data_IF_359755802753
#
_entry.id   IF_359755802753
#
_cell.length_a   1.000
_cell.length_b   1.000
_cell.length_c   1.000
_cell.angle_alpha   90.00
_cell.angle_beta   90.00
_cell.angle_gamma   90.00
#
_symmetry.space_group_name_H-M   'P 1'
#
loop_
_entity.id
_entity.type
_entity.pdbx_description
1 polymer ?
#
# COMPACT_ATOMS: atom_id res chain seq x y z
N UNK A 1 3.87 -4.15 6.30
CA UNK A 1 2.75 -5.22 6.21
C UNK A 1 1.74 -4.20 5.74
N UNK A 2 1.17 -3.76 4.85
CA UNK A 2 0.52 -2.78 4.38
C UNK A 2 -0.88 -3.69 4.27
N UNK A 3 -1.91 -3.33 5.32
CA UNK A 3 -3.60 -3.95 5.03
C UNK A 3 -4.06 -2.90 4.64
N UNK A 4 -5.52 -3.31 3.46
CA UNK A 4 -6.21 -2.82 3.00
C UNK A 4 -7.44 -3.55 3.26
N UNK A 5 -8.51 -2.49 3.26
CA UNK A 5 -9.82 -2.91 3.52
C UNK A 5 -10.67 -2.60 1.84
N UNK A 6 -10.71 -3.56 1.46
CA UNK A 6 -11.22 -2.92 0.09
C UNK A 6 -12.91 -2.31 -0.16
N UNK A 7 -13.04 -1.36 0.62
CA UNK A 7 -14.18 -0.77 0.77
C UNK A 7 -14.31 0.49 0.91
N UNK A 8 -14.72 1.16 -0.32
CA UNK A 8 -15.04 2.69 0.24
C UNK A 8 -16.33 2.86 0.13
N UNK A 9 -16.80 3.56 1.63
CA UNK A 9 -17.75 3.64 1.88
C UNK A 9 -18.72 5.46 1.68
N UNK A 10 -17.94 5.92 1.32
CA UNK A 10 -18.69 7.44 0.10
C UNK A 10 -18.95 7.11 -0.34
N UNK A 11 -18.85 6.28 -1.58
CA UNK A 11 -18.87 6.08 -2.86
C UNK A 11 -19.21 4.75 -3.26
N UNK A 12 -19.66 3.76 -2.06
CA UNK A 12 -20.22 2.47 -2.35
C UNK A 12 -19.21 1.39 -3.06
N UNK A 13 -18.25 1.55 -3.19
CA UNK A 13 -16.98 1.26 -4.49
C UNK A 13 -16.56 -0.21 -3.61
N UNK A 14 -16.70 -1.34 -4.38
CA UNK A 14 -15.56 -2.38 -3.87
C UNK A 14 -14.89 -2.47 -4.48
N UNK A 15 -13.27 -2.48 -3.97
CA UNK A 15 -12.12 -1.91 -4.81
C UNK A 15 -11.68 -3.46 -4.88
N UNK A 16 -11.41 -4.18 -6.12
CA UNK A 16 -11.18 -5.13 -6.60
C UNK A 16 -9.26 -5.49 -6.35
N UNK A 17 -8.89 -6.36 -5.55
CA UNK A 17 -7.20 -6.73 -5.52
C UNK A 17 -6.17 -6.34 -6.77
N UNK A 18 -6.68 -6.63 -8.16
CA UNK A 18 -5.60 -6.06 -9.07
C UNK A 18 -5.93 -4.51 -9.31
N UNK A 19 -6.95 -3.83 -8.87
CA UNK A 19 -7.19 -2.07 -8.74
C UNK A 19 -6.00 -1.95 -8.05
N UNK A 20 -5.08 -2.76 -7.24
CA UNK A 20 -4.60 -2.31 -6.22
C UNK A 20 -2.89 -2.73 -6.42
N UNK A 21 -2.16 -1.45 -6.22
CA UNK A 21 -0.24 -2.03 -6.11
C UNK A 21 0.47 -1.30 -4.94
N UNK A 22 1.05 -2.10 -5.01
CA UNK A 22 2.14 -1.20 -3.61
C UNK A 22 3.06 -0.83 -4.71
N UNK A 23 3.74 0.35 -4.62
CA UNK A 23 5.30 1.32 -5.29
C UNK A 23 5.04 0.73 -6.67
N UNK A 24 5.94 0.30 -6.76
CA UNK A 24 6.33 -0.09 -8.53
C UNK A 24 5.39 -1.43 -8.75
N UNK A 25 4.28 -1.42 -8.72
CA UNK A 25 3.58 -2.26 -9.59
C UNK A 25 3.61 -3.83 -9.00
N UNK A 26 3.86 -4.23 -7.39
CA UNK A 26 3.77 -4.99 -6.76
C UNK A 26 2.31 -5.16 -5.86
N UNK A 27 1.46 -6.43 -6.75
CA UNK A 27 0.34 -6.87 -6.50
C UNK A 27 0.31 -7.02 -4.80
N UNK A 28 -0.94 -7.53 -4.23
CA UNK A 28 -1.67 -7.83 -2.87
C UNK A 28 -1.24 -9.32 -3.21
N UNK A 29 -0.33 -9.83 -2.48
CA UNK A 29 0.38 -11.50 -2.06
C UNK A 29 -0.41 -11.89 -1.21
N UNK A 30 -1.51 -11.79 -0.11
CA UNK A 30 -2.50 -12.01 0.82
C UNK A 30 -3.42 -11.42 0.27
N UNK A 31 -4.77 -12.44 0.09
CA UNK A 31 -5.71 -11.99 -0.13
C UNK A 31 -7.29 -13.22 0.83
N UNK A 32 -7.53 -12.06 1.93
CA UNK A 32 -8.62 -12.27 2.71
C UNK A 32 -9.82 -11.87 2.43
N UNK A 33 -11.13 -12.50 3.06
CA UNK A 33 -12.59 -12.07 2.10
C UNK A 33 -12.69 -10.69 2.82
N UNK A 34 -11.91 -9.93 3.45
CA UNK A 34 -12.17 -8.15 3.25
C UNK A 34 -10.93 -7.60 3.95
N UNK A 35 -10.08 -8.42 3.53
CA UNK A 35 -8.68 -7.50 3.36
C UNK A 35 -7.61 -8.38 2.67
N UNK A 36 -7.05 -7.05 1.68
CA UNK A 36 -5.79 -7.42 1.19
C UNK A 36 -4.55 -7.16 1.98
N UNK A 37 -3.61 -8.07 1.83
CA UNK A 37 -2.27 -7.65 2.43
C UNK A 37 -0.86 -7.68 1.69
N UNK A 38 -0.31 -6.43 1.11
CA UNK A 38 0.61 -6.50 0.92
C UNK A 38 2.22 -6.84 1.73
N UNK A 39 2.70 -7.52 1.92
CA UNK A 39 3.59 -8.71 2.81
C UNK A 39 5.10 -8.40 1.95
N UNK A 40 5.51 -6.99 1.71
CA UNK A 40 6.82 -7.68 0.66
C UNK A 40 8.38 -7.10 1.82
N UNK A 41 9.27 -7.13 1.59
CA UNK A 41 11.08 -7.11 2.25
C UNK A 41 10.66 -5.12 2.36
N UNK A 42 11.18 -4.73 3.14
CA UNK A 42 11.56 -3.35 3.12
C UNK A 42 12.33 -2.88 2.25
N UNK A 43 12.92 -3.15 1.20
CA UNK A 43 13.46 -2.86 0.10
C UNK A 43 13.33 -3.37 -1.24
N UNK A 44 12.47 -4.54 -1.34
CA UNK A 44 11.17 -4.91 -2.35
C UNK A 44 10.51 -3.71 -2.83
N UNK A 45 9.53 -3.43 -3.71
CA UNK A 45 8.26 -3.01 -4.39
C UNK A 45 8.71 -1.43 -4.49
N UNK A 46 9.86 -0.88 -4.34
CA UNK A 46 10.09 0.64 -4.35
C UNK A 46 10.27 1.37 -2.70
N UNK A 47 9.88 0.47 -1.82
CA UNK A 47 10.22 0.68 -0.58
C UNK A 47 11.30 1.34 -0.37
N UNK A 48 11.20 2.94 -0.20
CA UNK A 48 12.29 3.55 0.42
C UNK A 48 12.64 3.68 2.12
N UNK A 49 13.63 3.17 2.38
CA UNK A 49 14.47 3.31 3.51
C UNK A 49 15.12 4.85 3.89
N UNK A 50 15.14 5.57 4.87
CA UNK A 50 15.18 6.63 5.26
C UNK A 50 16.26 6.99 6.29
N UNK A 51 17.48 6.59 6.85
CA UNK A 51 17.77 7.37 8.37
C UNK A 51 17.21 8.72 9.14
N UNK A 52 16.00 8.44 10.03
CA UNK A 52 16.00 9.91 10.39
C UNK A 52 16.40 10.27 11.40
N UNK A 53 17.14 9.30 12.59
CA UNK A 53 18.15 9.55 13.97
C UNK A 53 18.99 8.31 13.99
N UNK A 54 19.95 7.70 14.67
CA UNK A 54 20.60 6.73 15.07
C UNK A 54 20.03 5.53 15.54
N UNK A 55 18.65 5.69 15.91
CA UNK A 55 18.11 4.58 16.57
C UNK A 55 16.98 4.40 15.26
N UNK A 56 16.48 5.55 14.60
CA UNK A 56 15.08 5.49 13.86
C UNK A 56 14.67 5.27 12.40
N UNK A 57 14.45 4.26 12.05
CA UNK A 57 14.81 4.06 10.31
C UNK A 57 12.86 4.63 9.96
N UNK A 58 12.92 5.15 8.71
CA UNK A 58 11.42 5.53 8.21
C UNK A 58 11.22 4.96 6.66
N UNK A 59 10.21 4.30 6.72
CA UNK A 59 9.90 3.67 5.66
C UNK A 59 8.95 4.17 5.14
N UNK A 60 8.88 4.73 3.82
CA UNK A 60 8.17 5.05 2.56
C UNK A 60 7.74 4.55 1.31
N UNK A 61 6.95 4.48 1.06
CA UNK A 61 6.37 3.78 -0.24
C UNK A 61 4.67 4.27 -0.71
N UNK A 62 4.43 4.31 -1.62
CA UNK A 62 3.12 4.28 -2.15
C UNK A 62 1.62 3.21 -2.59
N UNK A 63 0.79 3.49 -2.28
CA UNK A 63 -0.38 2.88 -2.64
C UNK A 63 -0.98 3.42 -4.06
N UNK A 64 -1.11 2.48 -4.84
CA UNK A 64 -2.03 3.08 -5.95
C UNK A 64 -3.03 2.30 -6.28
N UNK A 65 -4.40 3.23 -6.30
CA UNK A 65 -5.86 2.76 -6.83
C UNK A 65 -5.48 3.14 -8.66
N UNK A 66 -5.39 1.83 -9.36
CA UNK A 66 -6.13 1.88 -10.71
C UNK A 66 -7.17 1.44 -11.16
N UNK A 67 -8.24 2.02 -11.55
CA UNK A 67 -9.94 1.48 -11.49
C UNK A 67 -9.78 0.93 -12.58
N UNK A 68 -10.44 -0.32 -12.88
CA UNK A 68 -10.84 -0.95 -14.47
C UNK A 68 -11.98 -0.47 -15.34
N UNK A 69 -12.52 0.89 -14.21
CA UNK A 69 -13.72 1.56 -15.27
C UNK A 69 -13.00 3.23 -15.00
N UNK A 70 -13.04 3.50 -16.27
CA UNK A 70 -12.88 5.02 -16.60
C UNK A 70 -13.82 6.16 -15.98
N UNK A 71 -14.63 5.85 -14.94
CA UNK A 71 -15.35 6.49 -14.04
C UNK A 71 -14.87 7.14 -12.77
N UNK A 72 -14.04 6.58 -12.45
CA UNK A 72 -13.37 6.57 -11.17
C UNK A 72 -11.77 7.04 -12.10
N UNK A 73 -10.75 7.78 -11.35
CA UNK A 73 -10.01 8.33 -11.51
C UNK A 73 -8.96 7.65 -11.01
N UNK A 74 -7.41 7.35 -11.42
CA UNK A 74 -6.18 6.97 -10.27
C UNK A 74 -6.09 7.28 -9.49
N UNK A 75 -5.30 6.71 -7.74
CA UNK A 75 -5.38 8.03 -6.79
C UNK A 75 -4.10 6.94 -6.01
N UNK A 76 -3.19 7.95 -6.04
CA UNK A 76 -1.94 7.73 -5.45
C UNK A 76 -1.90 8.08 -3.93
N UNK A 77 -1.73 7.18 -2.82
CA UNK A 77 -1.48 7.00 -1.29
C UNK A 77 0.07 6.85 -0.73
N UNK A 78 0.31 7.76 -0.46
CA UNK A 78 1.34 8.11 0.49
C UNK A 78 1.34 7.08 1.68
N UNK A 79 2.36 6.29 2.23
CA UNK A 79 2.30 5.40 2.93
C UNK A 79 3.70 5.50 3.67
N UNK A 80 3.62 5.92 5.13
CA UNK A 80 4.77 5.81 6.06
C UNK A 80 4.85 5.14 7.20
N UNK A 81 5.67 4.30 7.60
CA UNK A 81 6.22 3.66 8.59
C UNK A 81 7.57 4.00 9.48
N UNK A 82 7.59 4.08 10.76
CA UNK A 82 9.27 4.05 11.55
C UNK A 82 9.07 2.73 12.44
N UNK A 83 10.52 2.80 11.89
CA UNK A 83 10.85 1.41 12.77
C UNK A 83 12.32 2.18 14.05
N UNK A 84 11.71 2.44 15.28
CA UNK A 84 12.87 2.40 16.41
C UNK A 84 13.36 1.22 16.80
N UNK A 85 14.88 0.94 17.28
CA UNK A 85 15.29 -0.27 17.96
C UNK A 85 15.57 0.68 19.60
N UNK A 86 14.47 0.71 20.21
CA UNK A 86 14.39 0.46 22.00
C UNK A 86 14.65 -0.33 22.53
#
# INVERSE_FOLDING_TARGET
MVSVVPLEESRNLYIFADELHLGMGCPANRIQTYVYEFIYLVHDCGIRTRVISEETLLFQTELYFIPRNIHHDPEEISLECSASSV
#
